data_IF_765578373776
#
_entry.id   IF_765578373776
#
_cell.length_a   1.000
_cell.length_b   1.000
_cell.length_c   1.000
_cell.angle_alpha   90.00
_cell.angle_beta   90.00
_cell.angle_gamma   90.00
#
_symmetry.space_group_name_H-M   'P 1'
#
loop_
_entity.id
_entity.type
_entity.pdbx_description
1 polymer ?
#
# COMPACT_ATOMS: atom_id res chain seq x y z
N UNK A 1 5.21 20.40 28.22
CA UNK A 1 4.05 19.62 28.20
C UNK A 1 3.09 20.45 27.05
N UNK A 2 3.18 21.60 27.12
CA UNK A 2 2.38 22.17 25.80
C UNK A 2 2.88 22.08 24.45
N UNK A 3 4.09 22.55 24.81
CA UNK A 3 5.01 22.08 23.10
C UNK A 3 4.88 20.79 22.73
N UNK A 4 4.96 19.32 23.51
CA UNK A 4 5.37 18.02 23.00
C UNK A 4 3.87 17.84 22.56
N UNK A 5 2.49 17.78 23.14
CA UNK A 5 1.49 17.74 22.51
C UNK A 5 1.17 18.79 21.63
N UNK A 6 1.42 19.92 21.31
CA UNK A 6 1.62 20.63 19.98
C UNK A 6 2.49 20.09 18.82
N UNK A 7 3.32 19.64 19.11
CA UNK A 7 4.26 18.72 18.37
C UNK A 7 3.90 16.96 17.92
N UNK A 8 3.28 16.36 18.90
CA UNK A 8 2.42 15.09 18.36
C UNK A 8 0.82 15.60 17.73
N UNK A 9 0.58 16.81 17.44
CA UNK A 9 -0.62 17.24 16.68
C UNK A 9 0.00 17.34 15.38
N UNK A 10 1.38 18.49 15.36
CA UNK A 10 1.74 18.54 14.11
C UNK A 10 2.06 17.11 13.18
N UNK A 11 2.74 16.27 13.98
CA UNK A 11 2.97 15.11 13.60
C UNK A 11 2.57 14.46 12.81
N UNK A 12 0.67 14.22 13.50
CA UNK A 12 -0.37 13.54 13.02
C UNK A 12 -0.75 14.02 11.45
N UNK A 13 -0.67 15.31 11.26
CA UNK A 13 -1.22 15.87 9.90
C UNK A 13 -0.11 15.55 8.98
N UNK A 14 1.15 15.37 9.51
CA UNK A 14 2.32 15.11 8.09
C UNK A 14 1.75 13.86 7.05
N UNK A 15 2.10 14.42 5.62
CA UNK A 15 1.97 13.33 5.13
C UNK A 15 3.06 12.01 4.98
N UNK A 16 2.92 11.16 5.86
CA UNK A 16 4.20 10.30 6.09
C UNK A 16 4.50 8.98 5.06
N UNK A 17 3.07 8.47 4.71
CA UNK A 17 2.78 6.91 3.83
C UNK A 17 2.81 7.46 2.69
N UNK A 18 3.32 6.75 1.73
CA UNK A 18 3.28 7.20 0.27
C UNK A 18 2.30 6.18 -0.03
N UNK A 19 1.22 6.25 -0.85
CA UNK A 19 0.14 5.73 -1.62
C UNK A 19 0.33 4.22 -2.02
N UNK A 20 1.47 3.70 -2.41
CA UNK A 20 1.71 2.74 -2.40
C UNK A 20 1.26 1.69 -1.85
N UNK A 21 2.05 1.98 -0.25
CA UNK A 21 1.40 1.09 0.69
C UNK A 21 0.10 0.38 0.87
N UNK A 22 -0.62 1.50 0.55
CA UNK A 22 -2.79 1.29 1.04
C UNK A 22 -2.43 0.62 -0.75
N UNK A 23 -2.34 0.65 -1.86
CA UNK A 23 -2.91 0.32 -2.76
C UNK A 23 -2.43 -1.22 -2.83
N UNK A 24 -1.21 -1.54 -2.33
CA UNK A 24 -0.69 -2.89 -1.72
C UNK A 24 -1.55 -3.52 -0.80
N UNK A 25 -2.12 -2.99 -0.04
CA UNK A 25 -3.29 -3.58 0.76
C UNK A 25 -4.13 -3.68 -0.09
N UNK A 26 -5.14 -3.21 -0.83
CA UNK A 26 -5.89 -3.34 -1.73
C UNK A 26 -5.76 -4.52 -2.89
N UNK A 27 -4.43 -4.70 -3.03
CA UNK A 27 -4.18 -5.95 -4.50
C UNK A 27 -3.86 -6.98 -3.34
N UNK A 28 -3.95 -7.39 -1.85
CA UNK A 28 -4.03 -8.03 -1.04
C UNK A 28 -5.62 -8.59 -0.48
N UNK A 29 -6.16 -7.26 -0.32
CA UNK A 29 -7.70 -7.68 0.13
C UNK A 29 -8.97 -7.84 -1.18
N UNK A 30 -8.60 -7.82 -2.40
CA UNK A 30 -8.82 -8.13 -3.66
C UNK A 30 -9.03 -9.60 -4.22
N UNK A 31 -7.43 -10.17 -3.43
CA UNK A 31 -6.77 -11.49 -3.62
C UNK A 31 -8.00 -12.56 -2.41
N UNK A 32 -7.56 -11.91 -1.20
CA UNK A 32 -7.58 -12.75 -0.48
C UNK A 32 -8.90 -12.62 0.93
N UNK A 33 -9.42 -11.60 0.44
CA UNK A 33 -10.68 -10.92 1.69
C UNK A 33 -11.58 -10.44 0.23
N UNK A 34 -12.11 -11.32 -0.34
CA UNK A 34 -12.90 -10.50 -1.39
C UNK A 34 -13.78 -10.26 -0.78
N UNK A 35 -14.85 -10.43 0.61
CA UNK A 35 -15.93 -9.24 1.14
C UNK A 35 -15.50 -8.37 1.74
N UNK A 36 -14.50 -7.70 1.89
CA UNK A 36 -14.47 -6.62 2.35
C UNK A 36 -14.45 -5.56 1.30
N UNK A 37 -15.73 -4.66 1.35
CA UNK A 37 -15.78 -3.46 0.67
C UNK A 37 -14.82 -2.09 0.66
N UNK A 38 -14.13 -2.20 0.04
CA UNK A 38 -12.96 -1.40 -0.33
C UNK A 38 -13.18 0.36 -0.78
N UNK A 39 -14.18 0.34 -0.61
CA UNK A 39 -14.83 1.97 -0.50
C UNK A 39 -15.09 2.37 0.45
N UNK A 40 -16.09 1.12 1.10
CA UNK A 40 -16.59 1.73 2.80
C UNK A 40 -15.11 1.94 3.83
N UNK A 41 -14.17 1.02 3.37
CA UNK A 41 -12.63 1.20 3.92
C UNK A 41 -12.07 2.02 4.00
N UNK A 42 -11.99 2.95 2.83
CA UNK A 42 -11.32 3.87 2.62
C UNK A 42 -11.83 5.14 2.80
N UNK A 43 -13.28 5.07 2.53
CA UNK A 43 -14.22 6.03 3.05
C UNK A 43 -13.86 6.51 5.12
N UNK A 44 -14.03 5.35 5.79
CA UNK A 44 -13.60 5.42 6.85
C UNK A 44 -12.06 6.07 7.41
N UNK A 45 -11.13 5.25 6.51
CA UNK A 45 -9.81 5.61 6.52
C UNK A 45 -9.45 7.23 6.47
N UNK A 46 -10.70 8.00 5.86
CA UNK A 46 -10.75 9.54 5.15
C UNK A 46 -9.58 9.71 4.35
N UNK A 47 -9.96 8.17 3.04
CA UNK A 47 -8.85 8.13 2.03
C UNK A 47 -9.94 7.96 0.56
N UNK A 48 -9.37 8.55 -0.37
CA UNK A 48 -9.87 8.47 -1.77
C UNK A 48 -9.07 7.37 -2.94
N UNK A 49 -10.04 6.87 -3.53
CA UNK A 49 -9.35 5.50 -4.47
C UNK A 49 -8.30 6.36 -5.58
N UNK A 50 -8.73 7.48 -5.96
CA UNK A 50 -8.22 8.25 -6.72
C UNK A 50 -6.77 8.91 -6.23
N UNK A 51 -6.38 8.95 -4.21
CA UNK A 51 -5.22 9.19 -3.96
C UNK A 51 -4.42 7.96 -3.72
N UNK A 52 -5.18 6.87 -3.93
CA UNK A 52 -4.57 5.51 -3.62
C UNK A 52 -3.58 5.03 -4.87
N UNK A 53 -4.31 5.20 -6.43
CA UNK A 53 -4.04 4.89 -7.48
C UNK A 53 -3.01 6.59 -7.98
N UNK A 54 -2.66 7.67 -7.24
CA UNK A 54 -1.66 8.45 -7.17
C UNK A 54 -0.25 7.97 -6.67
N UNK A 55 0.49 7.83 -7.35
CA UNK A 55 1.96 7.25 -6.92
C UNK A 55 2.72 8.47 -6.20
N UNK A 56 2.18 9.84 -6.38
CA UNK A 56 2.81 10.78 -6.07
C UNK A 56 2.81 11.36 -4.71
N UNK A 57 0.77 10.20 -4.22
CA UNK A 57 0.40 11.31 -3.13
C UNK A 57 0.85 10.27 -1.96
N UNK A 58 0.66 10.77 -1.08
CA UNK A 58 0.98 11.00 0.54
C UNK A 58 0.15 10.97 1.55
N UNK A 59 -0.36 10.03 2.01
CA UNK A 59 -1.05 9.70 3.43
C UNK A 59 -0.69 10.21 4.97
N UNK A 60 -1.47 10.57 5.67
CA UNK A 60 -0.86 11.25 6.76
C UNK A 60 -0.93 9.85 8.04
N UNK A 61 -0.44 9.91 9.11
CA UNK A 61 -0.63 8.89 10.21
C UNK A 61 -1.96 8.19 10.69
N UNK A 62 -2.64 8.92 10.90
CA UNK A 62 -4.19 9.19 11.20
C UNK A 62 -5.28 8.08 10.49
N UNK A 63 -4.73 8.78 8.88
CA UNK A 63 -5.00 7.76 7.94
C UNK A 63 -4.98 6.56 7.55
N UNK A 64 -3.94 6.55 7.98
CA UNK A 64 -2.64 4.85 7.54
C UNK A 64 -3.59 3.83 9.15
N UNK A 65 -3.15 4.36 9.91
CA UNK A 65 -4.08 4.39 11.46
C UNK A 65 -5.59 3.49 11.74
N UNK A 66 -6.55 4.44 10.92
CA UNK A 66 -8.11 4.49 10.74
C UNK A 66 -7.75 3.51 9.81
N UNK A 67 -7.24 3.34 8.28
CA UNK A 67 -7.45 2.14 7.80
C UNK A 67 -6.85 0.88 8.07
N UNK A 68 -5.56 1.26 8.64
CA UNK A 68 -5.59 -0.28 9.31
C UNK A 68 -6.63 -0.86 10.49
N UNK A 69 -6.71 -0.36 11.77
CA UNK A 69 -7.67 -0.63 12.20
C UNK A 69 -9.13 -1.26 11.93
N UNK A 70 -9.30 -0.32 10.88
CA UNK A 70 -10.91 -0.60 10.15
C UNK A 70 -10.35 -1.96 9.62
N UNK A 71 -9.21 -2.28 8.90
CA UNK A 71 -9.24 -3.38 7.98
C UNK A 71 -9.05 -4.83 8.90
N UNK A 72 -8.32 -4.32 10.12
CA UNK A 72 -8.34 -5.85 11.31
C UNK A 72 -9.17 -6.24 11.88
N UNK A 73 -10.15 -5.21 11.88
CA UNK A 73 -11.33 -5.30 12.57
C UNK A 73 -12.72 -6.32 11.37
N UNK A 74 -12.49 -5.95 10.01
CA UNK A 74 -13.35 -6.35 9.37
C UNK A 74 -12.81 -8.07 8.57
N UNK A 75 -11.41 -7.96 9.03
CA UNK A 75 -10.44 -9.30 8.27
C UNK A 75 -10.62 -10.72 9.70
N UNK A 76 -10.50 -10.39 11.19
CA UNK A 76 -10.12 -10.69 12.12
C UNK A 76 -8.67 -10.81 12.36
N UNK A 77 -7.92 -10.55 10.91
CA UNK A 77 -6.47 -11.06 11.49
C UNK A 77 -5.84 -10.28 12.23
N UNK A 78 -5.44 -10.69 13.01
CA UNK A 78 -4.39 -10.17 13.78
C UNK A 78 -2.88 -10.05 13.33
N UNK A 79 -2.60 -10.37 11.82
CA UNK A 79 -1.23 -10.25 11.21
C UNK A 79 -1.42 -9.76 10.27
N UNK A 80 -2.50 -8.86 9.38
CA UNK A 80 -2.98 -8.42 8.37
C UNK A 80 -1.68 -7.36 7.67
N UNK A 81 -0.71 -6.73 8.55
CA UNK A 81 0.56 -6.21 8.36
C UNK A 81 1.54 -7.27 7.39
N UNK A 82 1.71 -7.82 8.32
CA UNK A 82 2.69 -9.25 8.24
C UNK A 82 2.37 -9.66 6.84
N UNK A 83 1.03 -9.65 6.64
CA UNK A 83 0.49 -10.40 5.72
C UNK A 83 0.57 -9.91 4.16
N UNK A 84 0.52 -8.55 4.27
CA UNK A 84 0.50 -7.87 3.19
C UNK A 84 2.32 -7.18 2.78
N UNK A 85 2.54 -7.55 3.94
CA UNK A 85 4.70 -7.15 4.00
C UNK A 85 4.74 -8.63 3.02
N UNK A 86 4.83 -9.73 3.37
CA UNK A 86 4.69 -11.02 2.36
C UNK A 86 4.30 -10.72 1.30
N UNK A 87 3.14 -10.21 0.74
CA UNK A 87 2.60 -9.90 -0.80
C UNK A 87 3.18 -9.42 -1.58
N UNK A 88 3.33 -8.09 -0.55
CA UNK A 88 4.26 -6.96 -1.27
C UNK A 88 5.47 -7.74 -2.02
N UNK A 89 6.25 -8.42 -0.52
CA UNK A 89 7.46 -9.33 -1.73
C UNK A 89 7.29 -10.38 -2.71
N UNK A 90 5.85 -10.97 -2.74
CA UNK A 90 5.33 -11.81 -4.04
C UNK A 90 5.78 -11.65 -5.40
N UNK A 91 5.52 -12.50 -6.67
CA UNK A 91 5.41 -12.40 -7.74
C UNK A 91 3.82 -11.50 -8.17
N UNK A 92 3.12 -11.57 -7.05
CA UNK A 92 1.64 -11.09 -7.26
C UNK A 92 1.59 -9.56 -6.77
N UNK A 93 2.16 -9.70 -5.43
CA UNK A 93 1.50 -8.01 -4.95
C UNK A 93 2.82 -7.15 -4.79
N UNK A 94 3.86 -7.47 -5.82
CA UNK A 94 4.93 -6.53 -5.88
C UNK A 94 6.28 -6.95 -6.58
N UNK A 95 6.34 -7.89 -6.89
CA UNK A 95 8.02 -8.30 -8.20
C UNK A 95 7.59 -7.28 -9.32
N UNK A 96 6.05 -7.52 -9.49
CA UNK A 96 5.34 -6.65 -11.11
C UNK A 96 5.96 -5.20 -11.21
N UNK A 97 6.58 -4.36 -10.07
CA UNK A 97 6.73 -3.05 -9.95
C UNK A 97 8.56 -2.83 -9.90
N UNK A 98 8.79 -3.34 -9.27
CA UNK A 98 10.36 -3.59 -8.94
C UNK A 98 10.50 -4.26 -10.26
N UNK A 99 10.25 -5.14 -10.98
CA UNK A 99 10.58 -5.36 -12.81
C UNK A 99 10.75 -4.37 -13.74
N UNK A 100 10.14 -3.72 -13.47
CA UNK A 100 10.56 -2.39 -14.24
C UNK A 100 11.20 -1.64 -14.39
N UNK A 101 12.08 -1.62 -12.97
CA UNK A 101 13.24 -0.82 -12.65
C UNK A 101 14.54 -1.54 -13.02
N UNK A 102 14.58 -2.94 -12.87
CA UNK A 102 15.21 -3.82 -12.86
C UNK A 102 15.33 -4.15 -14.01
N UNK A 103 14.39 -4.35 -15.06
CA UNK A 103 14.87 -3.71 -16.65
C UNK A 103 15.41 -3.04 -17.34
N UNK A 104 14.96 -1.70 -16.91
CA UNK A 104 15.37 -0.04 -17.02
C UNK A 104 17.26 -0.65 -16.65
N UNK A 105 17.85 -1.26 -15.55
CA UNK A 105 18.98 -1.45 -14.95
C UNK A 105 19.96 -2.43 -16.15
N UNK A 106 19.14 -3.52 -16.80
CA UNK A 106 19.27 -4.61 -17.42
C UNK A 106 19.76 -4.09 -18.61
N UNK A 107 20.69 -4.08 -19.34
CA UNK A 107 21.20 -3.87 -20.84
C UNK A 107 19.97 -4.45 -21.75
N UNK A 108 20.09 -3.83 -23.36
CA UNK A 108 18.52 -3.96 -23.86
C UNK A 108 18.65 -5.49 -24.09
N UNK A 109 19.55 -6.49 -24.22
CA UNK A 109 19.45 -7.62 -24.27
C UNK A 109 19.12 -8.23 -23.66
N UNK A 110 19.79 -7.76 -22.38
CA UNK A 110 18.59 -8.96 -21.12
C UNK A 110 17.18 -8.44 -20.75
N UNK A 111 16.52 -7.58 -21.10
CA UNK A 111 15.46 -6.87 -20.65
C UNK A 111 14.68 -8.01 -22.29
N UNK A 112 15.03 -7.95 -23.56
CA UNK A 112 14.39 -8.58 -24.54
C UNK A 112 14.27 -10.22 -24.38
N UNK A 113 15.22 -10.58 -23.96
CA UNK A 113 15.43 -11.91 -22.88
C UNK A 113 14.60 -12.49 -22.03
N UNK A 114 14.42 -11.55 -20.87
CA UNK A 114 13.36 -11.81 -20.24
C UNK A 114 11.97 -11.52 -20.66
N UNK A 115 11.50 -10.50 -21.44
CA UNK A 115 10.23 -10.58 -21.88
C UNK A 115 9.83 -11.66 -23.03
N UNK A 116 10.82 -12.41 -23.75
CA UNK A 116 10.37 -13.51 -24.69
C UNK A 116 10.00 -14.70 -24.19
N UNK A 117 10.57 -14.54 -22.41
CA UNK A 117 10.33 -16.01 -21.73
C UNK A 117 9.21 -15.84 -21.17
N UNK A 118 8.53 -14.83 -20.98
CA UNK A 118 7.54 -14.45 -19.86
C UNK A 118 5.93 -14.37 -20.94
N UNK A 119 6.29 -14.15 -22.26
CA UNK A 119 5.32 -14.42 -23.44
C UNK A 119 5.08 -15.86 -23.71
#
# INVERSE_FOLDING_TARGET
MIKTMNNLLQSEDRPLYNSKIIANYIRLIKRRYGYVDIAELLSRAKMKLYQVDDEGHWFTQSQVDLFYEHLAAITRAENISREAGRYSASPEGGMGWISRYVLGLAGPAKAFDVISKLA
#
